data_IF_915635428950
#
_entry.id   IF_915635428950
#
_cell.length_a   1.000
_cell.length_b   1.000
_cell.length_c   1.000
_cell.angle_alpha   90.00
_cell.angle_beta   90.00
_cell.angle_gamma   90.00
#
_symmetry.space_group_name_H-M   'P 1'
#
loop_
_entity.id
_entity.type
_entity.pdbx_description
1 polymer ?
#
# COMPACT_ATOMS: atom_id res chain seq x y z
N UNK A 1 -3.24 -13.05 -29.48
CA UNK A 1 -1.31 -12.75 -28.82
C UNK A 1 -0.85 -11.62 -28.49
N UNK A 2 -1.06 -10.91 -28.96
CA UNK A 2 -0.57 -9.47 -28.81
C UNK A 2 -1.20 -8.75 -27.70
N UNK A 3 -1.95 -9.43 -27.61
CA UNK A 3 -2.38 -8.90 -25.71
C UNK A 3 -1.82 -9.11 -24.57
N UNK A 4 -1.70 -10.51 -24.64
CA UNK A 4 -0.69 -11.38 -23.56
C UNK A 4 1.06 -10.45 -23.26
N UNK A 5 1.33 -10.33 -24.24
CA UNK A 5 2.74 -9.61 -24.72
C UNK A 5 2.69 -8.59 -24.35
N UNK A 6 1.32 -7.64 -25.01
CA UNK A 6 1.54 -6.42 -24.27
C UNK A 6 1.33 -6.39 -22.68
N UNK A 7 0.49 -7.32 -21.91
CA UNK A 7 0.34 -6.78 -20.36
C UNK A 7 1.61 -7.32 -19.77
N UNK A 8 2.42 -8.55 -20.51
CA UNK A 8 3.69 -8.91 -20.01
C UNK A 8 4.84 -7.81 -19.95
N UNK A 9 4.62 -7.33 -20.92
CA UNK A 9 5.69 -5.46 -20.79
C UNK A 9 5.64 -5.13 -19.98
N UNK A 10 3.88 -4.23 -19.89
CA UNK A 10 3.81 -3.35 -18.56
C UNK A 10 3.95 -3.91 -17.21
N UNK A 11 3.78 -5.62 -17.15
CA UNK A 11 4.17 -6.01 -15.93
C UNK A 11 5.86 -5.75 -15.83
N UNK A 12 6.55 -6.08 -16.72
CA UNK A 12 7.83 -5.68 -16.72
C UNK A 12 8.59 -4.55 -16.74
N UNK A 13 8.09 -3.50 -16.34
CA UNK A 13 7.72 -2.20 -16.51
C UNK A 13 7.48 -1.77 -15.38
N UNK A 14 6.39 -2.60 -14.69
CA UNK A 14 6.35 -2.26 -13.28
C UNK A 14 7.34 -3.14 -12.20
N UNK A 15 7.37 -4.20 -12.99
CA UNK A 15 8.69 -4.82 -11.92
C UNK A 15 10.19 -3.45 -11.54
N UNK A 16 10.06 -3.49 -13.15
CA UNK A 16 12.08 -1.95 -13.14
C UNK A 16 11.49 -0.81 -12.54
N UNK A 17 10.46 -0.63 -12.47
CA UNK A 17 10.20 1.16 -11.42
C UNK A 17 10.02 0.36 -10.18
N UNK A 18 9.09 -0.53 -9.46
CA UNK A 18 9.56 -1.39 -8.43
C UNK A 18 10.89 -1.20 -7.91
N UNK A 19 12.04 -2.08 -8.73
CA UNK A 19 13.42 -2.24 -8.46
C UNK A 19 13.63 -0.67 -8.01
N UNK A 20 13.82 0.00 -9.18
CA UNK A 20 13.90 1.25 -8.89
C UNK A 20 13.91 2.30 -7.84
N UNK A 21 12.65 2.19 -6.86
CA UNK A 21 12.02 2.56 -5.93
C UNK A 21 12.94 1.50 -4.78
N UNK A 22 13.24 0.37 -4.70
CA UNK A 22 14.14 -0.02 -3.58
C UNK A 22 15.48 0.45 -3.83
N UNK A 23 15.82 0.57 -5.16
CA UNK A 23 17.64 0.96 -5.35
C UNK A 23 17.12 2.37 -4.41
N UNK A 24 16.60 3.32 -4.65
CA UNK A 24 16.35 4.48 -4.05
C UNK A 24 16.44 4.62 -2.48
N UNK A 25 15.52 3.20 -2.00
CA UNK A 25 15.53 3.33 -0.38
C UNK A 25 17.06 3.17 0.08
N UNK A 26 17.74 1.91 -0.75
CA UNK A 26 19.07 1.25 -0.41
C UNK A 26 19.86 2.70 -0.04
N UNK A 27 19.46 3.47 -1.50
CA UNK A 27 20.38 4.64 -1.25
C UNK A 27 20.38 5.95 -0.59
N UNK A 28 19.12 5.89 0.25
CA UNK A 28 18.49 6.91 1.23
C UNK A 28 19.62 7.94 1.83
N UNK A 29 20.60 6.57 2.45
CA UNK A 29 21.75 7.09 3.68
C UNK A 29 22.94 7.85 2.69
N UNK A 30 23.21 7.80 1.54
CA UNK A 30 23.99 8.62 0.47
C UNK A 30 23.47 9.85 -0.34
N UNK A 31 22.45 9.89 -0.31
CA UNK A 31 22.04 10.80 -1.33
C UNK A 31 21.37 12.14 -0.21
N UNK A 32 21.38 13.06 -0.56
CA UNK A 32 20.67 14.20 -0.45
C UNK A 32 19.07 14.46 -0.24
N UNK A 33 18.73 14.37 0.90
CA UNK A 33 17.21 14.42 1.11
C UNK A 33 16.22 15.19 -0.11
N UNK A 34 16.64 16.21 -0.55
CA UNK A 34 16.04 16.71 -1.88
C UNK A 34 15.78 15.87 -3.32
N UNK A 35 17.22 15.43 -3.07
CA UNK A 35 17.33 14.28 -4.56
C UNK A 35 16.97 13.23 -4.59
N UNK A 36 16.62 12.42 -2.76
CA UNK A 36 15.97 11.05 -2.76
C UNK A 36 14.62 11.61 -3.12
N UNK A 37 14.03 12.99 -2.50
CA UNK A 37 12.53 13.02 -2.54
C UNK A 37 11.94 13.66 -4.23
N UNK A 38 12.97 13.78 -4.92
CA UNK A 38 12.56 14.23 -6.24
C UNK A 38 12.53 12.94 -7.54
N UNK A 39 13.53 12.02 -6.91
CA UNK A 39 13.97 10.86 -7.68
C UNK A 39 12.80 10.14 -7.53
N UNK A 40 12.49 9.86 -6.01
CA UNK A 40 11.15 8.63 -5.17
C UNK A 40 9.57 9.57 -6.38
N UNK A 41 9.56 10.78 -6.45
CA UNK A 41 8.65 11.51 -6.66
C UNK A 41 8.36 11.12 -7.93
N UNK A 42 9.03 11.13 -9.12
CA UNK A 42 9.51 10.85 -10.70
C UNK A 42 8.85 9.40 -10.84
N UNK A 43 9.34 8.63 -10.02
CA UNK A 43 9.73 7.28 -10.08
C UNK A 43 8.18 6.99 -10.09
N UNK A 44 7.54 7.75 -8.79
CA UNK A 44 5.52 7.13 -8.59
C UNK A 44 5.09 7.70 -9.60
N UNK A 45 5.21 9.48 -10.28
CA UNK A 45 4.47 9.13 -11.14
C UNK A 45 4.65 8.47 -12.66
N UNK A 46 5.84 7.67 -12.66
CA UNK A 46 5.88 6.90 -13.78
C UNK A 46 4.55 5.49 -13.38
N UNK A 47 4.90 5.09 -12.22
CA UNK A 47 3.98 3.68 -11.74
C UNK A 47 2.82 4.47 -12.38
N UNK A 48 2.21 5.88 -11.89
CA UNK A 48 0.74 6.41 -11.59
C UNK A 48 0.29 6.81 -13.64
N UNK A 49 1.13 6.46 -14.06
CA UNK A 49 0.93 6.79 -15.90
C UNK A 49 0.88 5.33 -16.02
N UNK A 50 1.48 4.75 -15.89
CA UNK A 50 1.58 3.40 -16.04
C UNK A 50 0.34 2.38 -15.47
N UNK A 51 -0.41 2.66 -14.91
CA UNK A 51 -1.66 2.43 -13.75
C UNK A 51 -2.65 2.70 -14.77
N UNK A 52 -3.07 4.29 -14.90
CA UNK A 52 -3.84 4.57 -15.74
C UNK A 52 -3.44 4.28 -17.66
N UNK A 53 -3.06 3.54 -17.84
CA UNK A 53 -2.61 2.81 -19.48
C UNK A 53 -3.19 1.72 -18.97
N UNK A 54 -3.07 0.62 -17.79
CA UNK A 54 -3.18 -0.89 -17.17
C UNK A 54 -4.75 -0.78 -17.35
N UNK A 55 -5.56 0.34 -16.24
CA UNK A 55 -6.81 0.91 -15.98
C UNK A 55 -7.34 0.51 -17.80
N UNK A 56 -6.99 1.77 -18.59
CA UNK A 56 -7.82 1.69 -20.11
C UNK A 56 -7.41 0.42 -20.96
N UNK A 57 -6.89 -0.52 -20.69
CA UNK A 57 -6.84 -2.05 -20.99
C UNK A 57 -7.44 -2.98 -20.86
N UNK A 58 -7.78 -2.42 -20.02
CA UNK A 58 -8.75 -3.38 -18.75
C UNK A 58 -10.35 -3.12 -19.20
N UNK A 59 -10.72 -2.11 -19.72
CA UNK A 59 -12.21 -1.84 -19.69
C UNK A 59 -12.73 -2.72 -20.59
N UNK A 60 -11.89 -3.24 -21.62
CA UNK A 60 -12.35 -3.91 -23.11
C UNK A 60 -12.08 -5.01 -23.62
N UNK A 61 -12.45 -5.79 -22.47
CA UNK A 61 -12.11 -7.53 -22.79
C UNK A 61 -10.93 -8.25 -22.75
N UNK A 62 -9.97 -8.31 -21.36
CA UNK A 62 -9.10 -9.14 -21.00
C UNK A 62 -9.33 -10.25 -20.08
N UNK A 63 -9.34 -11.46 -20.33
CA UNK A 63 -9.74 -12.75 -19.71
C UNK A 63 -9.17 -13.30 -18.96
N UNK A 64 -7.31 -12.69 -18.85
CA UNK A 64 -6.34 -12.62 -18.23
C UNK A 64 -6.15 -12.06 -16.85
N UNK A 65 -7.03 -12.21 -16.06
CA UNK A 65 -7.72 -11.38 -15.23
C UNK A 65 -6.76 -11.18 -13.88
N UNK A 66 -6.57 -11.95 -13.55
CA UNK A 66 -5.60 -12.22 -12.15
C UNK A 66 -4.40 -11.79 -12.17
N UNK A 67 -3.43 -12.04 -12.52
CA UNK A 67 -2.04 -11.01 -12.28
C UNK A 67 -1.94 -9.84 -13.20
N UNK A 68 -2.88 -9.51 -13.73
CA UNK A 68 -2.85 -7.93 -13.99
C UNK A 68 -3.64 -6.96 -12.99
N UNK A 69 -4.73 -8.08 -12.47
CA UNK A 69 -5.35 -7.58 -11.28
C UNK A 69 -4.54 -7.24 -10.05
N UNK A 70 -3.77 -8.31 -9.80
CA UNK A 70 -2.94 -8.04 -8.42
C UNK A 70 -2.06 -6.64 -8.77
N UNK A 71 -1.33 -6.95 -10.01
CA UNK A 71 -0.08 -5.91 -10.05
C UNK A 71 -0.95 -3.91 -10.21
N UNK A 72 -1.74 -4.12 -10.59
CA UNK A 72 -2.79 -2.98 -10.24
C UNK A 72 -2.94 -3.00 -8.92
N UNK A 73 -3.55 -3.81 -8.08
CA UNK A 73 -3.96 -3.56 -6.60
C UNK A 73 -2.74 -3.20 -6.12
N UNK A 74 -1.49 -3.74 -6.49
CA UNK A 74 -0.14 -3.31 -6.10
C UNK A 74 0.65 -1.52 -6.10
N UNK A 75 0.46 -1.63 -7.47
CA UNK A 75 0.24 0.00 -8.28
C UNK A 75 -0.18 0.89 -7.48
N UNK A 76 -1.60 0.59 -7.45
CA UNK A 76 -2.48 1.47 -6.43
C UNK A 76 -2.57 1.48 -5.25
N UNK A 77 -1.75 0.79 -4.12
CA UNK A 77 -1.30 0.37 -3.05
C UNK A 77 -0.05 1.21 -2.43
N UNK A 78 0.58 1.16 -3.53
CA UNK A 78 1.76 1.92 -3.85
C UNK A 78 1.66 3.45 -3.82
N UNK A 79 0.95 3.80 -4.89
CA UNK A 79 -0.31 5.42 -4.72
C UNK A 79 -0.40 6.11 -3.79
N UNK A 80 -1.48 4.71 -3.02
CA UNK A 80 -2.09 5.30 -1.63
C UNK A 80 -1.06 5.06 -0.37
N UNK A 81 0.16 4.93 -0.68
CA UNK A 81 1.31 5.15 0.51
C UNK A 81 0.53 4.17 1.41
N UNK A 82 0.02 3.47 0.84
CA UNK A 82 -0.41 2.18 1.82
C UNK A 82 0.41 0.38 1.86
N UNK A 83 0.89 0.71 0.66
CA UNK A 83 2.52 -0.14 0.66
C UNK A 83 3.68 0.95 0.27
N UNK A 84 4.85 1.00 1.60
CA UNK A 84 5.96 2.32 1.33
C UNK A 84 7.11 1.28 0.98
N UNK A 85 7.09 0.11 1.74
CA UNK A 85 8.09 -0.76 1.29
C UNK A 85 8.09 -1.63 0.09
N UNK A 86 9.07 -0.75 -0.68
CA UNK A 86 8.92 -1.58 -2.25
C UNK A 86 8.92 -3.37 -2.25
N UNK A 87 9.79 -4.15 -1.10
CA UNK A 87 10.07 -5.33 -1.11
C UNK A 87 8.57 -6.21 -1.24
N UNK A 88 7.96 -5.28 0.12
CA UNK A 88 6.36 -5.89 0.52
C UNK A 88 5.06 -5.79 -0.88
N UNK A 89 6.03 -4.85 -2.00
CA UNK A 89 5.18 -4.10 -3.06
C UNK A 89 5.22 -5.18 -4.09
N UNK A 90 6.72 -5.71 -4.25
CA UNK A 90 6.97 -6.70 -4.88
C UNK A 90 6.40 -8.02 -4.54
N UNK A 91 6.70 -8.43 -3.39
CA UNK A 91 5.52 -9.93 -3.44
C UNK A 91 4.45 -9.71 -3.50
N UNK A 92 3.51 -8.17 -3.79
CA UNK A 92 2.31 -8.19 -3.41
C UNK A 92 1.86 -8.07 -5.20
N UNK A 93 2.95 -7.35 -5.80
CA UNK A 93 2.19 -7.03 -7.37
C UNK A 93 2.81 -8.68 -8.12
N UNK A 94 3.34 -9.84 -7.21
CA UNK A 94 3.38 -10.92 -8.16
C UNK A 94 3.12 -12.21 -7.57
N UNK A 95 1.72 -11.74 -6.33
CA UNK A 95 0.95 -12.47 -5.93
C UNK A 95 1.96 -13.87 -5.14
N UNK A 96 2.94 -13.34 -4.44
CA UNK A 96 3.68 -14.08 -3.47
C UNK A 96 2.63 -14.49 -2.24
N UNK A 97 2.07 -14.89 -1.62
CA UNK A 97 1.60 -14.68 -0.28
C UNK A 97 2.58 -15.66 1.07
N UNK A 98 3.04 -16.73 0.48
CA UNK A 98 4.16 -17.20 0.94
C UNK A 98 5.01 -16.66 1.50
N UNK A 99 5.67 -16.12 0.60
CA UNK A 99 6.73 -15.04 0.80
C UNK A 99 6.62 -13.73 1.73
N UNK A 100 5.00 -12.92 1.65
CA UNK A 100 4.53 -11.99 2.22
C UNK A 100 4.54 -12.98 4.10
N UNK A 101 3.62 -13.87 4.08
CA UNK A 101 4.18 -14.73 5.49
C UNK A 101 5.55 -14.82 6.09
N UNK A 102 6.41 -15.61 5.43
CA UNK A 102 7.61 -15.63 5.68
C UNK A 102 8.51 -14.07 6.16
N UNK A 103 7.82 -13.07 5.14
CA UNK A 103 8.39 -11.49 5.89
C UNK A 103 7.70 -11.32 7.41
N UNK A 104 6.51 -11.87 7.61
CA UNK A 104 6.17 -11.29 8.59
C UNK A 104 6.71 -12.17 10.02
N UNK A 105 6.76 -13.69 9.16
CA UNK A 105 7.83 -14.01 10.33
C UNK A 105 9.19 -13.80 11.25
N UNK A 106 9.51 -13.31 9.76
CA UNK A 106 11.40 -12.75 9.83
C UNK A 106 10.98 -10.86 10.53
N UNK A 107 9.72 -10.70 10.57
CA UNK A 107 9.80 -9.35 11.15
C UNK A 107 9.24 -9.62 12.48
N UNK A 108 8.55 -10.39 12.67
CA UNK A 108 8.36 -11.03 14.44
C UNK A 108 9.81 -11.33 15.03
N UNK A 109 10.73 -11.93 14.53
CA UNK A 109 11.97 -12.39 15.02
C UNK A 109 13.01 -11.30 15.55
N UNK A 110 13.29 -9.99 14.02
CA UNK A 110 13.64 -9.19 13.97
C UNK A 110 13.25 -7.92 15.52
N UNK A 111 11.82 -8.02 15.87
CA UNK A 111 11.75 -7.24 17.05
C UNK A 111 12.08 -8.56 18.18
N UNK A 112 11.74 -9.49 18.19
CA UNK A 112 12.20 -10.68 19.42
C UNK A 112 13.59 -10.03 19.63
N UNK A 113 14.40 -9.84 18.56
CA UNK A 113 16.26 -9.80 18.47
C UNK A 113 16.68 -8.11 18.79
N UNK A 114 15.58 -7.13 18.74
CA UNK A 114 15.67 -5.69 19.21
C UNK A 114 16.61 -5.31 18.32
N UNK A 115 16.17 -5.62 16.71
CA UNK A 115 17.39 -5.04 15.82
C UNK A 115 16.65 -4.14 15.02
N UNK A 116 14.65 -3.98 15.25
CA UNK A 116 13.90 -3.27 14.92
C UNK A 116 12.87 -3.07 16.17
N UNK A 117 12.43 -1.47 15.74
CA UNK A 117 12.00 -0.53 16.53
C UNK A 117 10.40 -1.26 16.62
N UNK A 118 9.62 -0.50 17.72
CA UNK A 118 8.44 -1.24 17.61
C UNK A 118 7.36 -0.85 16.20
N UNK A 119 7.86 0.67 16.05
CA UNK A 119 7.24 1.87 15.04
C UNK A 119 7.05 1.06 13.83
N UNK A 120 8.76 0.78 13.58
CA UNK A 120 8.45 0.11 12.06
C UNK A 120 8.32 -1.21 12.12
N UNK A 121 8.20 -2.27 13.18
CA UNK A 121 7.69 -3.18 13.09
C UNK A 121 5.99 -3.10 12.49
N UNK A 122 5.17 -2.40 13.71
CA UNK A 122 3.88 -1.83 13.46
C UNK A 122 3.80 -1.45 11.52
N UNK A 123 4.68 -0.54 11.37
CA UNK A 123 4.24 0.19 10.04
C UNK A 123 4.29 -1.23 9.17
N UNK A 124 5.74 -1.88 9.08
CA UNK A 124 5.51 -3.39 8.27
C UNK A 124 4.45 -4.23 8.41
N UNK A 125 3.92 -4.75 9.35
CA UNK A 125 2.89 -5.71 9.97
C UNK A 125 1.46 -4.92 9.23
N UNK A 126 1.37 -4.38 9.36
CA UNK A 126 0.15 -3.42 8.47
C UNK A 126 0.09 -3.60 7.15
N UNK A 127 1.77 -3.19 6.80
CA UNK A 127 1.53 -3.42 5.23
C UNK A 127 1.43 -4.69 4.14
N UNK A 128 2.19 -6.01 5.35
CA UNK A 128 2.05 -7.09 4.91
C UNK A 128 0.76 -7.43 4.82
N UNK A 129 -0.37 -7.44 5.99
CA UNK A 129 -1.28 -7.84 6.23
C UNK A 129 -2.71 -7.05 5.57
N UNK A 130 -2.19 -6.02 4.92
CA UNK A 130 -2.60 -5.32 4.29
C UNK A 130 -2.96 -6.13 2.74
N UNK A 131 -1.51 -6.34 2.22
CA UNK A 131 -1.23 -6.66 0.80
C UNK A 131 -2.14 -8.18 0.89
N UNK A 132 -1.92 -9.11 2.05
CA UNK A 132 -2.53 -10.83 2.29
C UNK A 132 -3.84 -10.61 2.09
N UNK A 133 -5.05 -9.54 3.00
CA UNK A 133 -6.50 -8.65 2.69
C UNK A 133 -6.44 -9.10 1.44
N UNK A 134 -5.79 -8.11 0.59
CA UNK A 134 -5.79 -7.73 -1.04
C UNK A 134 -5.86 -8.85 -1.98
N UNK A 135 -4.81 -9.54 -1.44
CA UNK A 135 -4.85 -11.32 -2.58
C UNK A 135 -5.87 -12.10 -1.93
N UNK A 136 -7.10 -11.82 -0.94
CA UNK A 136 -8.02 -12.82 -0.24
C UNK A 136 -7.26 -14.51 0.45
N UNK A 137 -6.13 -13.87 1.23
CA UNK A 137 -5.46 -14.50 1.83
C UNK A 137 -6.49 -14.99 3.20
N UNK A 138 -6.27 -15.62 3.68
CA UNK A 138 -7.25 -16.00 5.20
C UNK A 138 -6.13 -15.58 6.74
N UNK A 139 -6.61 -14.42 7.16
CA UNK A 139 -6.09 -13.78 8.13
C UNK A 139 -6.37 -14.09 9.41
N UNK A 140 -5.82 -14.38 10.31
CA UNK A 140 -5.35 -15.05 11.67
C UNK A 140 -6.86 -13.68 12.52
N UNK A 141 -7.03 -14.35 13.37
CA UNK A 141 -8.51 -13.43 14.34
C UNK A 141 -7.46 -12.54 15.22
N UNK A 142 -6.19 -12.71 15.83
CA UNK A 142 -5.23 -11.51 16.35
C UNK A 142 -4.98 -10.62 15.25
N UNK A 143 -4.50 -10.89 14.21
CA UNK A 143 -3.70 -10.54 12.67
C UNK A 143 -4.94 -9.37 12.19
N UNK A 144 -6.45 -9.78 12.38
CA UNK A 144 -7.39 -8.88 11.68
C UNK A 144 -7.53 -7.69 12.66
N UNK A 145 -7.46 -8.13 14.03
CA UNK A 145 -7.95 -7.49 15.37
C UNK A 145 -6.57 -5.88 15.45
N UNK A 146 -5.28 -6.46 15.28
CA UNK A 146 -4.01 -5.78 15.23
C UNK A 146 -4.22 -4.60 13.94
N UNK A 147 -5.02 -4.80 12.40
CA UNK A 147 -5.61 -4.40 11.42
C UNK A 147 -6.51 -3.31 11.96
N UNK A 148 -7.83 -4.01 12.33
CA UNK A 148 -8.75 -2.97 13.23
C UNK A 148 -8.36 -1.68 13.82
N UNK A 149 -7.17 -2.52 15.37
CA UNK A 149 -7.24 -1.20 16.14
C UNK A 149 -5.88 -0.09 15.71
N UNK A 150 -4.88 -1.09 14.36
CA UNK A 150 -3.94 0.49 14.04
C UNK A 150 -5.06 1.13 12.67
N UNK A 151 -5.71 0.77 12.05
CA UNK A 151 -7.05 1.69 11.52
C UNK A 151 -7.88 2.71 11.90
N UNK A 152 -8.20 2.00 13.21
CA UNK A 152 -9.02 3.21 14.11
C UNK A 152 -8.28 4.26 14.61
N UNK A 153 -6.67 4.08 14.88
CA UNK A 153 -6.13 4.88 15.27
C UNK A 153 -5.64 5.83 13.91
N UNK A 154 -5.51 5.68 12.72
CA UNK A 154 -5.23 6.38 12.00
C UNK A 154 -6.38 7.45 10.95
N UNK A 155 -7.91 6.51 11.86
CA UNK A 155 -8.75 7.99 11.38
C UNK A 155 -8.41 9.18 12.42
N UNK A 156 -8.19 10.62 11.34
CA UNK A 156 -8.20 11.85 12.16
C UNK A 156 -9.70 11.46 13.38
N UNK A 157 -9.42 11.26 14.47
CA UNK A 157 -10.54 11.81 15.58
C UNK A 157 -11.23 13.49 15.45
N UNK A 158 -12.16 13.15 14.15
CA UNK A 158 -13.50 14.08 14.28
C UNK A 158 -13.72 14.34 15.72
N UNK A 159 -12.97 15.38 16.59
CA UNK A 159 -14.01 15.52 17.97
C UNK A 159 -14.54 16.44 17.04
N UNK A 160 -16.90 15.55 17.25
CA UNK A 160 -17.54 16.30 16.93
C UNK A 160 -17.25 17.26 18.22
N UNK A 161 -17.09 18.42 18.54
CA UNK A 161 -17.26 19.47 19.54
C UNK A 161 -18.95 19.77 19.61
N UNK A 162 -19.28 19.08 20.92
CA UNK A 162 -20.49 19.33 20.90
C UNK A 162 -21.00 21.06 21.57
N UNK A 163 -21.41 21.61 20.61
CA UNK A 163 -21.48 22.66 21.08
C UNK A 163 -22.85 23.23 20.90
N UNK A 164 -22.73 22.61 22.88
CA UNK A 164 -23.38 23.20 24.01
C UNK A 164 -23.89 24.41 23.74
N UNK A 165 -24.62 25.28 23.52
CA UNK A 165 -25.14 26.15 23.09
C UNK A 165 -26.95 26.26 23.16
N UNK A 166 -26.97 26.44 24.39
CA UNK A 166 -28.68 26.66 25.20
C UNK A 166 -29.18 28.03 24.65
N UNK A 167 -29.50 28.63 23.48
CA UNK A 167 -30.19 29.72 23.48
C UNK A 167 -31.76 29.24 23.23
N UNK A 168 -32.93 29.43 24.30
CA UNK A 168 -34.56 29.57 24.07
C UNK A 168 -34.69 30.58 23.35
N UNK A 169 -35.72 30.53 22.05
CA UNK A 169 -36.43 31.43 21.69
C UNK A 169 -37.33 31.56 21.15
N UNK A 170 -38.75 32.39 22.06
CA UNK A 170 -40.11 32.63 22.13
C UNK A 170 -41.06 32.59 20.75
N UNK A 171 -42.24 31.17 21.54
CA UNK A 171 -43.40 31.29 20.71
C UNK A 171 -43.92 32.82 20.97
N UNK A 172 -44.40 33.81 20.07
CA UNK A 172 -45.47 34.28 20.20
C UNK A 172 -45.97 34.39 18.65
N UNK A 173 -47.09 34.22 18.71
CA UNK A 173 -48.17 34.50 17.54
C UNK A 173 -49.12 35.56 17.76
N UNK A 174 -48.75 36.20 17.14
CA UNK A 174 -49.82 37.64 17.33
C UNK A 174 -50.81 37.38 15.50
#
# INVERSE_FOLDING_TARGET
MADAVLVENLQKQVDRLIHQLCDIEEEKSNMDPQEYEELKLETMEELKDLSRSLEKMTGGDITSTDNLTATRMAVRAAISQTLRTPAILAMFARKQPIALRQRLMLLDHDLRMHKLSESKYDAQKVEILTALVNLNEELLEEERTFLQQKQLKTLPRFDLEETSGNITCQRSLQ
#
